data_IF_726216190188
#
_entry.id   IF_726216190188
#
_cell.length_a   1.000
_cell.length_b   1.000
_cell.length_c   1.000
_cell.angle_alpha   90.00
_cell.angle_beta   90.00
_cell.angle_gamma   90.00
#
_symmetry.space_group_name_H-M   'P 1'
#
loop_
_entity.id
_entity.type
_entity.pdbx_description
1 polymer ?
#
# COMPACT_ATOMS: atom_id res chain seq x y z
N UNK A 1 35.16 -0.25 -5.82
CA UNK A 1 34.62 1.30 -6.01
C UNK A 1 33.13 1.47 -5.78
N UNK A 2 33.26 2.01 -4.12
CA UNK A 2 31.85 2.67 -3.18
C UNK A 2 31.42 3.68 -4.21
N UNK A 3 30.29 3.76 -4.48
CA UNK A 3 29.74 4.78 -5.50
C UNK A 3 28.81 5.13 -3.87
N UNK A 4 29.45 6.21 -3.95
CA UNK A 4 27.89 6.88 -2.94
C UNK A 4 26.94 7.26 -3.63
N UNK A 5 26.10 7.10 -2.79
CA UNK A 5 24.39 7.75 -3.52
C UNK A 5 24.91 9.23 -3.94
N UNK A 6 24.12 9.66 -4.55
CA UNK A 6 24.05 11.01 -5.62
C UNK A 6 23.23 11.84 -4.23
N UNK A 7 23.75 12.07 -2.87
CA UNK A 7 22.87 12.98 -1.81
C UNK A 7 22.66 14.42 -2.66
N UNK A 8 21.97 14.49 -3.58
CA UNK A 8 21.10 16.43 -3.69
C UNK A 8 20.58 15.77 -2.92
N UNK A 9 20.97 17.12 -1.70
CA UNK A 9 19.28 17.33 -0.81
C UNK A 9 18.23 18.21 -1.25
N UNK A 10 17.21 17.62 -1.09
CA UNK A 10 15.68 17.83 -1.26
C UNK A 10 15.69 19.30 -1.08
N UNK A 11 15.19 19.82 -2.08
CA UNK A 11 14.68 21.50 -2.25
C UNK A 11 13.34 21.76 -1.34
N UNK A 12 13.78 22.22 -0.44
CA UNK A 12 12.51 23.03 0.50
C UNK A 12 11.32 23.09 -0.33
N UNK A 13 11.32 23.84 -1.37
CA UNK A 13 9.67 23.60 -2.14
C UNK A 13 9.26 22.38 -2.93
N UNK A 14 10.11 21.76 -2.77
CA UNK A 14 9.87 20.10 -3.50
C UNK A 14 9.64 19.70 -2.24
N UNK A 15 10.17 19.52 -1.40
CA UNK A 15 9.61 18.65 0.18
C UNK A 15 8.34 19.70 0.45
N UNK A 16 8.10 21.04 0.50
CA UNK A 16 7.33 21.37 0.84
C UNK A 16 5.74 21.17 -0.07
N UNK A 17 5.81 21.26 -1.26
CA UNK A 17 5.01 20.69 -2.30
C UNK A 17 4.69 19.32 -1.95
N UNK A 18 5.36 18.65 -1.97
CA UNK A 18 5.06 16.74 -1.87
C UNK A 18 4.20 16.95 -0.36
N UNK A 19 5.13 17.61 0.53
CA UNK A 19 3.64 17.32 1.56
C UNK A 19 2.59 17.92 1.53
N UNK A 20 2.39 19.02 0.82
CA UNK A 20 0.98 19.94 0.50
C UNK A 20 0.04 18.36 0.21
N UNK A 21 0.72 18.54 -1.38
CA UNK A 21 0.21 16.82 -1.93
C UNK A 21 -0.13 16.09 -1.41
N UNK A 22 0.28 15.41 -0.17
CA UNK A 22 0.03 14.32 0.84
C UNK A 22 -1.13 15.07 1.56
N UNK A 23 -1.25 15.91 2.58
CA UNK A 23 -2.33 16.53 3.61
C UNK A 23 -3.73 16.57 2.51
N UNK A 24 -3.27 17.25 1.46
CA UNK A 24 -4.33 16.89 0.83
C UNK A 24 -4.93 15.42 -0.08
N UNK A 25 -4.45 14.75 -0.20
CA UNK A 25 -4.76 13.18 -0.47
C UNK A 25 -4.98 12.77 1.08
N UNK A 26 -4.52 12.90 2.01
CA UNK A 26 -5.14 12.45 3.33
C UNK A 26 -6.52 13.40 3.70
N UNK A 27 -6.53 14.33 3.37
CA UNK A 27 -8.00 15.13 3.77
C UNK A 27 -8.98 14.98 2.44
N UNK A 28 -8.04 14.55 1.60
CA UNK A 28 -9.29 13.82 0.50
C UNK A 28 -10.32 12.17 0.91
N UNK A 29 -9.56 11.48 1.63
CA UNK A 29 -9.89 10.53 1.45
C UNK A 29 -10.55 10.00 3.16
N UNK A 30 -10.24 10.96 3.51
CA UNK A 30 -10.73 11.34 5.45
C UNK A 30 -12.00 12.12 4.70
N UNK A 31 -12.54 12.95 3.71
CA UNK A 31 -13.56 13.19 3.52
C UNK A 31 -14.30 12.84 2.50
N UNK A 32 -13.70 11.62 1.55
CA UNK A 32 -14.49 10.75 0.66
C UNK A 32 -15.17 9.71 1.77
N UNK A 33 -14.18 9.14 3.39
CA UNK A 33 -15.14 8.52 3.84
C UNK A 33 -16.10 9.02 4.89
N UNK A 34 -15.97 10.16 5.08
CA UNK A 34 -17.25 10.62 5.88
C UNK A 34 -18.27 10.89 4.98
N UNK A 35 -18.20 11.22 3.38
CA UNK A 35 -19.41 11.34 2.62
C UNK A 35 -19.95 10.17 2.33
N UNK A 36 -18.71 8.98 2.38
CA UNK A 36 -19.63 7.65 2.21
C UNK A 36 -20.28 7.42 3.64
N UNK A 37 -19.99 7.84 4.88
CA UNK A 37 -21.05 7.85 5.81
C UNK A 37 -22.35 8.42 6.11
N UNK A 38 -22.25 9.35 5.63
CA UNK A 38 -23.39 10.39 5.05
C UNK A 38 -24.37 9.86 3.79
N UNK A 39 -24.31 9.31 3.18
CA UNK A 39 -24.63 9.29 1.78
C UNK A 39 -25.22 7.89 1.09
N UNK A 40 -24.32 6.95 1.69
CA UNK A 40 -24.69 5.79 0.83
C UNK A 40 -25.20 4.85 2.19
N UNK A 41 -26.09 4.52 3.12
CA UNK A 41 -26.49 3.92 4.37
C UNK A 41 -26.48 2.56 3.80
N UNK A 42 -27.04 1.67 2.60
CA UNK A 42 -27.47 0.51 2.48
C UNK A 42 -25.41 0.02 1.86
N UNK A 43 -24.55 0.79 1.50
CA UNK A 43 -24.03 -0.04 1.11
C UNK A 43 -22.41 0.46 1.56
N UNK A 44 -22.43 1.29 2.58
CA UNK A 44 -21.21 1.76 3.70
C UNK A 44 -20.29 0.37 3.74
N UNK A 45 -19.04 0.94 3.68
CA UNK A 45 -18.18 0.02 4.26
C UNK A 45 -18.28 -1.44 3.62
N UNK A 46 -18.55 -1.53 2.20
CA UNK A 46 -18.74 -2.63 1.66
C UNK A 46 -18.33 -3.17 0.58
N UNK A 47 -18.48 -3.65 -0.75
CA UNK A 47 -17.95 -3.68 -2.02
C UNK A 47 -17.44 -2.95 -2.53
N UNK A 48 -19.29 -2.63 -2.40
CA UNK A 48 -19.57 -1.19 -3.46
C UNK A 48 -19.41 0.13 -2.95
N UNK A 49 -18.44 0.42 -1.85
CA UNK A 49 -18.16 1.41 -1.21
C UNK A 49 -16.90 2.32 -1.53
N UNK A 50 -17.08 3.47 -1.06
CA UNK A 50 -15.97 4.35 -1.39
C UNK A 50 -14.29 3.74 -1.30
N UNK A 51 -14.45 3.36 0.14
CA UNK A 51 -13.43 3.28 0.60
C UNK A 51 -13.12 2.02 0.03
N UNK A 52 -13.18 0.72 -0.13
CA UNK A 52 -12.80 -0.52 -0.96
C UNK A 52 -12.63 -0.35 -2.06
N UNK A 53 -13.05 0.76 -2.86
CA UNK A 53 -12.74 1.78 -4.19
C UNK A 53 -11.21 2.10 -4.36
N UNK A 54 -11.59 3.12 -3.06
CA UNK A 54 -9.98 3.94 -3.57
C UNK A 54 -8.76 2.93 -2.75
N UNK A 55 -8.74 2.19 -2.03
CA UNK A 55 -7.90 0.94 -1.82
C UNK A 55 -7.39 -0.26 -2.61
N UNK A 56 -8.66 -0.69 -3.67
CA UNK A 56 -8.58 -0.94 -4.81
C UNK A 56 -7.53 -0.20 -5.61
N UNK A 57 -8.03 0.92 -5.57
CA UNK A 57 -7.48 1.70 -6.70
C UNK A 57 -5.81 2.47 -5.97
N UNK A 58 -5.62 2.50 -5.01
CA UNK A 58 -4.00 2.60 -3.98
C UNK A 58 -3.44 1.68 -4.45
N UNK A 59 -3.80 0.36 -4.34
CA UNK A 59 -2.74 -0.70 -4.56
C UNK A 59 -2.84 -0.78 -5.64
N UNK A 60 -3.69 -0.74 -6.95
CA UNK A 60 -3.38 -0.90 -8.15
C UNK A 60 -2.35 -0.12 -8.87
N UNK A 61 -2.90 1.13 -8.28
CA UNK A 61 -1.59 2.63 -9.10
C UNK A 61 -0.46 2.27 -8.34
N UNK A 62 -0.24 1.47 -7.43
CA UNK A 62 1.45 1.41 -6.34
C UNK A 62 1.65 -0.24 -7.28
N UNK A 63 1.51 -0.94 -7.95
CA UNK A 63 1.35 -2.29 -8.66
C UNK A 63 2.28 -1.72 -10.16
N UNK A 64 1.09 -1.02 -10.83
CA UNK A 64 1.63 -0.05 -12.22
C UNK A 64 3.00 0.92 -11.76
N UNK A 65 2.85 1.59 -10.66
CA UNK A 65 3.89 2.16 -10.14
C UNK A 65 5.59 1.27 -10.43
N UNK A 66 5.42 0.62 -9.46
CA UNK A 66 6.25 -0.65 -9.41
C UNK A 66 6.62 -1.16 -10.33
N UNK A 67 5.97 -1.63 -11.57
CA UNK A 67 6.38 -2.45 -12.70
C UNK A 67 6.79 -0.89 -13.55
N UNK A 68 6.58 0.13 -13.93
CA UNK A 68 7.30 0.86 -14.46
C UNK A 68 8.54 1.17 -14.01
N UNK A 69 8.90 1.17 -12.28
CA UNK A 69 10.16 1.40 -12.14
C UNK A 69 10.98 -0.32 -12.29
N UNK A 70 10.34 -1.24 -12.23
CA UNK A 70 11.28 -2.31 -12.59
C UNK A 70 11.44 -2.57 -14.04
N UNK A 71 10.72 -2.33 -14.93
CA UNK A 71 10.48 -2.81 -16.31
C UNK A 71 10.90 -1.56 -17.38
N UNK A 72 10.48 -0.16 -16.76
CA UNK A 72 10.98 0.80 -17.49
C UNK A 72 12.08 1.65 -17.29
N UNK A 73 12.22 1.93 -16.10
CA UNK A 73 13.61 2.42 -14.93
C UNK A 73 14.64 1.23 -15.20
N UNK A 74 14.29 -0.22 -15.07
CA UNK A 74 15.18 -0.92 -14.54
C UNK A 74 15.87 -0.45 -13.42
N UNK A 75 15.32 -0.23 -12.28
CA UNK A 75 15.94 -0.07 -10.90
C UNK A 75 15.10 -0.82 -10.02
N UNK A 76 16.30 -1.14 -9.30
CA UNK A 76 16.05 -2.26 -8.35
C UNK A 76 15.13 -3.62 -8.56
N UNK A 77 15.30 -4.52 -9.16
CA UNK A 77 14.44 -4.89 -10.05
C UNK A 77 13.61 -6.25 -9.20
N UNK A 78 14.82 -6.22 -8.29
CA UNK A 78 14.26 -7.79 -6.90
C UNK A 78 13.95 -7.20 -6.26
N UNK A 79 14.08 -5.82 -5.19
CA UNK A 79 13.70 -5.02 -4.61
C UNK A 79 11.81 -5.02 -4.99
N UNK A 80 11.67 -4.11 -5.78
CA UNK A 80 10.60 -3.87 -6.69
C UNK A 80 9.80 -5.11 -7.08
N UNK A 81 9.91 -6.31 -7.54
CA UNK A 81 9.75 -7.27 -7.57
C UNK A 81 9.07 -7.82 -6.13
N UNK A 82 9.45 -7.89 -5.16
CA UNK A 82 9.02 -8.65 -3.94
C UNK A 82 8.13 -7.47 -3.09
N UNK A 83 8.08 -6.03 -3.18
CA UNK A 83 7.18 -4.94 -3.05
C UNK A 83 6.01 -5.48 -3.77
N UNK A 84 6.34 -5.50 -5.15
CA UNK A 84 5.07 -5.71 -5.75
C UNK A 84 4.05 -7.15 -5.91
N UNK A 85 5.06 -7.66 -5.53
CA UNK A 85 3.90 -9.52 -5.45
C UNK A 85 3.44 -9.50 -3.84
N UNK A 86 3.90 -8.42 -3.16
CA UNK A 86 3.12 -8.29 -1.99
C UNK A 86 2.08 -7.47 -2.30
N UNK A 87 2.15 -6.23 -2.75
CA UNK A 87 1.04 -5.67 -3.43
C UNK A 87 0.09 -6.18 -4.16
N UNK A 88 0.35 -6.82 -5.02
CA UNK A 88 -0.27 -7.75 -6.00
C UNK A 88 -1.04 -8.76 -5.32
N UNK A 89 -0.53 -9.36 -4.15
CA UNK A 89 -1.75 -9.82 -3.26
C UNK A 89 -2.62 -9.79 -2.89
N UNK A 90 -1.91 -8.29 -2.00
CA UNK A 90 -2.81 -8.25 -1.20
C UNK A 90 -4.00 -7.19 -2.42
N UNK A 91 -4.25 -6.74 -3.23
CA UNK A 91 -5.24 -6.80 -4.72
C UNK A 91 -5.55 -7.48 -4.72
N UNK A 92 -5.07 -9.12 -4.79
CA UNK A 92 -6.03 -9.91 -5.18
C UNK A 92 -7.03 -10.32 -3.94
N UNK A 93 -6.20 -10.04 -2.59
CA UNK A 93 -7.19 -9.93 -1.47
C UNK A 93 -7.84 -9.30 -1.40
N UNK A 94 -8.37 -8.18 -1.39
CA UNK A 94 -9.26 -6.93 -1.37
C UNK A 94 -10.45 -7.31 -2.53
N UNK A 95 -10.27 -8.34 -3.33
CA UNK A 95 -11.35 -8.92 -4.45
C UNK A 95 -11.70 -9.89 -4.39
N UNK A 96 -11.62 -10.37 -2.65
CA UNK A 96 -12.12 -11.72 -2.82
C UNK A 96 -13.30 -12.33 -2.94
N UNK A 97 -13.94 -11.54 -2.17
CA UNK A 97 -15.46 -11.39 -2.71
C UNK A 97 -16.22 -11.14 -3.85
N UNK A 98 -15.62 -10.62 -4.79
CA UNK A 98 -15.88 -10.66 -6.73
C UNK A 98 -15.14 -12.18 -6.77
N UNK A 99 -14.21 -12.30 -6.65
CA UNK A 99 -13.65 -13.64 -6.94
C UNK A 99 -14.27 -14.95 -6.88
N UNK A 100 -15.04 -15.22 -5.58
CA UNK A 100 -15.69 -15.84 -4.93
C UNK A 100 -16.79 -16.20 -5.66
N UNK A 101 -17.30 -14.71 -5.75
CA UNK A 101 -18.77 -14.74 -6.25
C UNK A 101 -18.93 -14.89 -7.78
N UNK A 102 -17.83 -14.76 -8.69
CA UNK A 102 -17.99 -14.89 -10.10
C UNK A 102 -16.73 -15.75 -10.85
N UNK A 103 -16.12 -16.21 -10.17
CA UNK A 103 -15.06 -17.37 -10.49
C UNK A 103 -15.46 -18.67 -9.61
N UNK A 104 -14.80 -18.63 -8.49
CA UNK A 104 -15.40 -19.95 -7.41
C UNK A 104 -14.81 -19.41 -6.11
N UNK A 105 -15.20 -20.42 -5.10
CA UNK A 105 -15.24 -20.62 -3.95
C UNK A 105 -13.32 -20.38 -3.81
N UNK A 106 -12.68 -19.70 -3.13
CA UNK A 106 -11.36 -19.28 -2.01
C UNK A 106 -10.37 -19.33 -3.73
N UNK A 107 -10.76 -18.72 -4.82
CA UNK A 107 -9.83 -18.89 -5.82
C UNK A 107 -8.56 -17.70 -5.80
N UNK A 108 -9.04 -16.50 -5.13
CA UNK A 108 -8.27 -15.43 -4.69
C UNK A 108 -6.90 -16.34 -3.79
N UNK A 109 -6.94 -17.38 -3.09
CA UNK A 109 -6.15 -18.34 -2.93
C UNK A 109 -4.65 -18.56 -3.67
N UNK A 110 -5.26 -19.19 -4.64
CA UNK A 110 -4.89 -19.82 -5.65
C UNK A 110 -3.56 -18.64 -6.30
N UNK A 111 -4.65 -17.24 -6.86
CA UNK A 111 -4.10 -16.57 -7.23
C UNK A 111 -3.14 -15.88 -6.84
N UNK A 112 -3.32 -15.26 -5.59
CA UNK A 112 -2.41 -14.96 -4.54
C UNK A 112 -0.80 -15.69 -4.42
N UNK A 113 -1.08 -17.53 -4.05
CA UNK A 113 0.31 -18.41 -4.62
C UNK A 113 0.77 -18.14 -6.00
N UNK A 114 0.33 -18.16 -6.97
CA UNK A 114 0.90 -17.96 -8.27
C UNK A 114 1.10 -16.61 -8.59
N UNK A 115 1.47 -15.84 -7.76
CA UNK A 115 1.82 -14.43 -7.32
C UNK A 115 3.36 -14.52 -6.65
N UNK A 116 2.95 -15.08 -5.40
CA UNK A 116 3.98 -15.14 -4.10
C UNK A 116 5.22 -15.98 -4.95
N UNK A 117 4.52 -17.20 -4.54
CA UNK A 117 6.06 -18.67 -5.21
C UNK A 117 6.62 -17.84 -6.06
N UNK A 118 6.47 -17.90 -7.35
CA UNK A 118 6.96 -17.13 -8.00
C UNK A 118 8.03 -16.27 -8.05
N UNK A 119 7.87 -15.23 -7.58
CA UNK A 119 8.39 -14.16 -6.72
C UNK A 119 9.55 -14.22 -6.05
N UNK A 120 8.80 -15.12 -4.93
CA UNK A 120 10.03 -15.62 -3.61
C UNK A 120 11.11 -16.17 -4.54
N UNK A 121 10.59 -17.59 -5.36
CA UNK A 121 11.74 -18.35 -5.82
C UNK A 121 12.71 -17.47 -6.66
N UNK A 122 12.24 -16.36 -7.39
CA UNK A 122 13.05 -15.50 -8.17
C UNK A 122 14.33 -14.46 -7.31
N UNK A 123 13.46 -13.92 -6.45
CA UNK A 123 14.67 -13.35 -5.35
C UNK A 123 15.38 -13.77 -4.63
N UNK A 124 14.91 -14.90 -3.92
CA UNK A 124 15.84 -16.11 -3.32
C UNK A 124 17.09 -16.61 -4.10
N UNK A 125 16.73 -16.85 -5.72
CA UNK A 125 17.98 -16.83 -6.45
C UNK A 125 18.75 -15.99 -6.46
N UNK A 126 18.53 -15.24 -6.32
CA UNK A 126 19.05 -13.69 -6.38
C UNK A 126 19.46 -12.85 -5.14
N UNK A 127 19.50 -13.67 -4.20
CA UNK A 127 19.62 -12.80 -2.75
C UNK A 127 20.43 -12.28 -2.60
N UNK A 128 21.73 -12.12 -3.02
CA UNK A 128 22.92 -11.14 -2.84
C UNK A 128 22.97 -9.81 -3.33
N UNK A 129 21.89 -10.22 -4.77
CA UNK A 129 21.37 -8.99 -5.39
C UNK A 129 20.11 -7.94 -4.91
N UNK A 130 19.54 -8.74 -4.27
CA UNK A 130 18.44 -8.50 -3.34
C UNK A 130 18.96 -7.49 -2.17
N UNK A 131 19.85 -8.25 -1.54
CA UNK A 131 20.74 -7.61 -0.24
C UNK A 131 21.25 -5.97 -0.72
N UNK A 132 22.32 -6.06 -1.74
CA UNK A 132 22.34 -4.63 -2.09
C UNK A 132 21.34 -3.59 -2.59
N UNK A 133 20.53 -3.97 -3.30
CA UNK A 133 19.16 -3.34 -4.24
C UNK A 133 18.70 -2.79 -2.23
N UNK A 134 18.59 -3.16 -1.48
CA UNK A 134 17.57 -3.53 -0.40
C UNK A 134 18.50 -2.06 0.85
N UNK A 135 20.04 -2.12 0.76
CA UNK A 135 20.57 -1.49 1.61
C UNK A 135 20.30 -0.31 0.66
N UNK A 136 20.24 0.06 -0.27
CA UNK A 136 19.23 1.60 -0.78
C UNK A 136 18.46 1.83 -0.52
N UNK A 137 17.39 0.75 -0.62
CA UNK A 137 15.71 0.90 -0.24
C UNK A 137 15.65 1.32 1.41
N UNK A 138 16.02 0.32 2.17
CA UNK A 138 15.80 0.07 3.91
C UNK A 138 16.58 1.61 4.80
N UNK A 139 17.34 2.23 3.63
CA UNK A 139 18.14 3.91 4.16
C UNK A 139 17.44 5.18 3.75
N UNK A 140 15.73 4.57 3.28
CA UNK A 140 14.97 5.98 2.35
C UNK A 140 13.36 6.25 2.80
N UNK A 141 13.18 7.43 3.03
CA UNK A 141 11.67 7.74 3.63
C UNK A 141 11.22 7.17 3.34
N UNK A 142 11.06 6.39 1.42
CA UNK A 142 9.85 5.18 0.94
C UNK A 142 9.97 4.27 1.67
N UNK A 143 11.02 3.89 2.35
CA UNK A 143 11.02 2.39 3.21
C UNK A 143 10.54 2.77 4.46
N UNK A 144 10.45 4.15 4.71
CA UNK A 144 9.90 4.30 6.90
C UNK A 144 8.42 4.26 6.05
N UNK A 145 8.13 5.25 5.15
CA UNK A 145 6.43 5.33 4.92
C UNK A 145 5.91 4.00 4.48
N UNK A 146 6.66 3.02 4.12
CA UNK A 146 5.82 2.01 3.09
C UNK A 146 5.85 1.01 4.19
N UNK A 147 6.74 0.52 5.70
CA UNK A 147 6.13 0.11 6.89
C UNK A 147 5.83 0.66 7.84
N UNK A 148 5.35 2.05 7.91
CA UNK A 148 4.24 2.55 8.51
C UNK A 148 2.56 2.15 7.99
N UNK A 149 2.85 2.30 6.72
CA UNK A 149 1.90 1.80 6.06
C UNK A 149 1.25 0.42 6.23
N UNK A 150 2.41 -0.57 5.93
CA UNK A 150 1.82 -1.56 6.27
C UNK A 150 1.67 -2.22 8.18
N UNK A 151 2.48 -1.54 8.55
CA UNK A 151 1.98 -1.78 10.28
C UNK A 151 0.27 -0.96 10.29
N UNK A 152 0.00 0.43 10.05
CA UNK A 152 -1.32 0.33 9.43
C UNK A 152 -2.35 -0.50 9.37
N UNK A 153 -1.65 -0.72 8.02
CA UNK A 153 -3.08 -1.65 7.33
C UNK A 153 -2.97 -3.19 7.57
N UNK A 154 -2.11 -3.92 8.09
CA UNK A 154 -1.98 -5.09 9.00
C UNK A 154 -1.73 -5.60 9.77
N UNK A 155 -1.53 -5.16 10.77
CA UNK A 155 -1.23 -4.71 11.79
C UNK A 155 -2.19 -3.77 13.12
N UNK A 156 -2.08 -2.47 13.42
CA UNK A 156 -3.13 -1.80 13.79
C UNK A 156 -4.36 -1.90 13.53
N UNK A 157 -4.79 -1.59 12.07
CA UNK A 157 -6.29 -1.84 11.95
C UNK A 157 -6.91 -2.89 12.65
N UNK A 158 -6.40 -4.58 12.74
CA UNK A 158 -6.90 -5.78 13.19
C UNK A 158 -7.13 -5.32 14.95
N UNK A 159 -6.37 -4.39 15.64
CA UNK A 159 -6.02 -4.62 16.61
C UNK A 159 -6.90 -3.54 17.08
N UNK A 160 -7.13 -2.59 16.02
CA UNK A 160 -8.30 -1.22 16.20
C UNK A 160 -9.84 -1.93 16.07
N UNK A 161 -9.69 -2.52 15.04
CA UNK A 161 -11.11 -3.39 14.35
C UNK A 161 -11.65 -4.33 15.28
N UNK A 162 -11.16 -4.81 16.54
CA UNK A 162 -11.68 -5.77 17.28
C UNK A 162 -12.94 -5.21 17.86
N UNK A 163 -13.84 -6.56 17.82
CA UNK A 163 -15.43 -6.02 18.00
C UNK A 163 -15.50 -5.83 19.58
N UNK A 164 -14.35 -6.49 20.54
CA UNK A 164 -14.33 -6.54 21.72
C UNK A 164 -14.06 -5.35 22.24
N UNK A 165 -12.90 -4.54 21.74
CA UNK A 165 -12.33 -3.28 22.08
C UNK A 165 -13.61 -2.41 22.02
N UNK A 166 -14.05 -2.45 20.98
CA UNK A 166 -15.19 -1.01 20.90
C UNK A 166 -16.58 -1.89 21.26
N UNK A 167 -17.12 -3.00 21.95
CA UNK A 167 -17.84 -3.16 23.33
C UNK A 167 -17.49 -2.50 24.60
N UNK A 168 -16.32 -2.57 24.70
CA UNK A 168 -15.64 -1.92 25.53
C UNK A 168 -15.79 -0.20 25.77
N UNK A 169 -15.56 -0.25 24.93
CA UNK A 169 -15.41 1.37 24.80
C UNK A 169 -17.30 2.18 24.46
N UNK A 170 -17.97 1.63 23.66
CA UNK A 170 -19.40 1.59 23.22
C UNK A 170 -20.32 1.48 24.40
N UNK A 171 -20.20 0.12 25.35
CA UNK A 171 -21.33 -0.13 26.16
C UNK A 171 -22.30 -0.83 25.47
N UNK A 172 -23.57 0.02 25.78
CA UNK A 172 -24.96 0.07 25.61
C UNK A 172 -25.09 0.50 24.30
N UNK A 173 -24.05 1.12 23.39
CA UNK A 173 -24.76 1.91 22.40
C UNK A 173 -23.72 1.33 21.23
N UNK A 174 -23.16 0.20 21.59
CA UNK A 174 -22.58 -0.58 20.28
C UNK A 174 -23.43 -1.12 19.68
N UNK A 175 -23.39 -0.32 18.32
CA UNK A 175 -23.58 -1.10 16.92
C UNK A 175 -22.30 -2.09 16.06
N UNK A 176 -23.13 -3.02 15.50
CA UNK A 176 -21.88 -4.00 14.48
C UNK A 176 -21.10 -2.97 13.52
N UNK A 177 -21.62 -1.91 12.95
CA UNK A 177 -20.79 -1.69 11.67
C UNK A 177 -19.94 -0.67 11.99
N UNK A 178 -19.97 -0.27 13.27
CA UNK A 178 -18.83 0.56 14.21
C UNK A 178 -17.23 0.42 13.64
N UNK A 179 -17.17 -1.25 14.15
CA UNK A 179 -16.00 -1.84 14.05
C UNK A 179 -15.74 -2.13 12.65
N UNK A 180 -16.52 -2.38 11.59
CA UNK A 180 -15.98 -2.62 10.26
C UNK A 180 -15.49 -0.96 9.66
N UNK A 181 -16.33 0.17 9.84
CA UNK A 181 -16.23 1.80 9.51
C UNK A 181 -14.31 1.76 10.24
N UNK A 182 -14.28 1.41 11.52
CA UNK A 182 -13.50 1.78 12.15
C UNK A 182 -11.59 1.04 11.44
N UNK A 183 -12.06 -0.24 11.04
CA UNK A 183 -10.66 -1.11 10.40
C UNK A 183 -11.08 -0.48 8.95
N UNK A 184 -12.11 -0.54 8.06
CA UNK A 184 -11.34 -0.11 6.66
C UNK A 184 -11.41 1.02 6.64
N UNK A 185 -11.55 2.42 7.27
CA UNK A 185 -11.07 3.70 7.65
C UNK A 185 -9.65 3.65 8.05
N UNK A 186 -8.97 2.81 9.02
CA UNK A 186 -7.45 3.00 9.50
C UNK A 186 -6.93 1.97 8.00
N UNK A 187 -7.39 0.67 7.33
CA UNK A 187 -6.83 0.02 6.65
C UNK A 187 -6.70 1.18 5.03
N UNK A 188 -7.51 2.10 4.60
CA UNK A 188 -7.41 2.97 4.08
C UNK A 188 -6.41 4.15 3.90
N UNK A 189 -5.97 4.11 5.40
CA UNK A 189 -4.85 5.16 5.77
C UNK A 189 -3.74 4.68 5.35
N UNK A 190 -3.24 3.24 6.19
CA UNK A 190 -2.35 2.41 5.01
C UNK A 190 -1.91 1.88 4.22
N UNK A 191 -2.90 1.97 2.87
CA UNK A 191 -2.80 2.07 1.57
C UNK A 191 -2.82 2.92 0.95
N UNK A 192 -3.08 4.57 1.50
CA UNK A 192 -2.82 5.64 1.43
C UNK A 192 -0.65 5.93 1.52
N UNK A 193 -0.49 5.49 2.61
CA UNK A 193 1.22 5.77 3.54
C UNK A 193 1.83 4.68 1.85
N UNK A 194 1.29 3.15 1.71
CA UNK A 194 2.21 2.64 0.83
C UNK A 194 1.95 3.25 -1.03
N UNK A 195 0.98 3.89 -0.72
CA UNK A 195 0.77 4.28 -2.19
C UNK A 195 2.26 5.56 -2.57
N UNK A 196 1.83 6.32 -0.99
CA UNK A 196 2.99 7.61 -1.08
C UNK A 196 4.22 7.08 -1.12
N UNK A 197 4.65 6.19 -0.10
CA UNK A 197 6.08 5.16 0.12
C UNK A 197 6.52 5.03 -1.47
N UNK A 198 5.23 4.42 -2.40
CA UNK A 198 5.71 3.80 -3.76
C UNK A 198 5.78 4.86 -4.88
N UNK A 199 5.67 6.03 -4.62
CA UNK A 199 5.45 7.44 -5.54
C UNK A 199 7.20 7.78 -4.73
N UNK A 200 7.15 7.70 -3.71
CA UNK A 200 8.70 8.25 -3.43
C UNK A 200 9.66 7.26 -4.06
N UNK A 201 9.31 5.90 -4.04
CA UNK A 201 10.61 4.65 -4.40
C UNK A 201 10.51 4.96 -5.92
N UNK A 202 9.71 5.46 -6.62
CA UNK A 202 9.39 6.46 -8.21
C UNK A 202 10.33 7.27 -8.15
N UNK A 203 10.99 8.18 -7.34
CA UNK A 203 11.10 9.57 -7.10
C UNK A 203 12.81 9.50 -7.05
N UNK A 204 12.83 8.38 -5.89
CA UNK A 204 14.18 8.06 -5.65
C UNK A 204 15.06 7.08 -7.11
N UNK A 205 14.55 6.36 -7.48
CA UNK A 205 14.43 5.41 -8.80
C UNK A 205 14.78 6.39 -9.80
N UNK A 206 13.82 7.36 -10.61
CA UNK A 206 14.37 8.47 -11.51
C UNK A 206 15.32 9.12 -11.31
N UNK A 207 15.59 9.16 -10.27
CA UNK A 207 17.35 10.00 -9.67
C UNK A 207 18.15 9.05 -10.27
N UNK A 208 18.23 7.91 -9.55
CA UNK A 208 19.40 6.89 -9.39
C UNK A 208 19.26 6.86 -11.51
N UNK A 209 18.49 6.58 -12.11
CA UNK A 209 18.33 6.54 -13.40
C UNK A 209 19.21 7.27 -14.08
N UNK A 210 18.86 8.50 -13.53
CA UNK A 210 19.43 9.70 -14.65
C UNK A 210 21.21 9.66 -14.10
N UNK A 211 21.48 9.39 -12.83
CA UNK A 211 22.83 9.24 -12.51
C UNK A 211 23.80 8.28 -12.95
N UNK A 212 23.08 7.21 -13.46
CA UNK A 212 23.57 6.36 -14.72
C UNK A 212 23.56 6.65 -15.93
N UNK A 213 23.04 7.35 -16.54
CA UNK A 213 23.31 7.97 -18.04
C UNK A 213 23.97 8.71 -18.05
#
# INVERSE_FOLDING_TARGET
MSHSPPHAPISFRAAALRTALYVLLVGAIAQGAYLEALYFPGIRFSEWGFTEFTQTLFLASSCVLLLYIRQGLKVWPNVTLLILAFLAASLVREQDAFLDTYVADNTWKVLVALIILPSLYWVGRNWHRFLDEFSYFGNSLSFGLFMAGLLVTYVFSRLYGRQDFWRAVLEDDYVRDFKNVAEEVVELMGYALILIAVIELLIMARRQRLANT
#
